data_IF_602023794718
#
_entry.id   IF_602023794718
#
_cell.length_a   1.000
_cell.length_b   1.000
_cell.length_c   1.000
_cell.angle_alpha   90.00
_cell.angle_beta   90.00
_cell.angle_gamma   90.00
#
_symmetry.space_group_name_H-M   'P 1'
#
loop_
_entity.id
_entity.type
_entity.pdbx_description
1 polymer ?
#
# COMPACT_ATOMS: atom_id res chain seq x y z
N UNK A 1 -7.89 10.73 19.32
CA UNK A 1 -8.20 9.89 17.90
C UNK A 1 -6.62 9.86 17.42
N UNK A 2 -5.82 8.49 17.13
CA UNK A 2 -4.52 8.80 16.89
C UNK A 2 -4.71 7.94 15.00
N UNK A 3 -4.62 8.89 14.24
CA UNK A 3 -4.58 9.14 12.66
C UNK A 3 -3.02 9.09 12.47
N UNK A 4 -2.67 7.62 11.66
CA UNK A 4 -1.56 7.57 11.36
C UNK A 4 -1.27 7.13 9.52
N UNK A 5 -0.42 7.92 8.63
CA UNK A 5 -0.24 7.14 7.30
C UNK A 5 1.13 5.91 7.60
N UNK A 6 0.69 5.20 6.77
CA UNK A 6 1.86 3.80 7.14
C UNK A 6 2.09 3.97 5.55
N UNK A 7 3.04 2.96 5.68
CA UNK A 7 4.29 2.63 4.56
C UNK A 7 4.94 1.32 4.68
N UNK A 8 5.01 0.32 3.72
CA UNK A 8 5.77 -0.77 4.01
C UNK A 8 6.83 -1.37 2.48
N UNK A 9 7.84 -0.58 3.04
CA UNK A 9 9.44 -0.84 2.24
C UNK A 9 10.58 -1.83 2.74
N UNK A 10 9.95 -3.02 1.77
CA UNK A 10 11.42 -4.11 2.03
C UNK A 10 11.52 -4.57 0.69
N UNK A 11 12.90 -5.20 0.85
CA UNK A 11 13.52 -6.29 0.04
C UNK A 11 14.77 -5.65 -0.90
N UNK A 12 15.53 -5.86 -1.31
CA UNK A 12 16.83 -5.42 -1.79
C UNK A 12 16.88 -4.11 -2.79
N UNK A 13 15.07 -4.47 -3.63
CA UNK A 13 15.24 -2.60 -4.08
C UNK A 13 15.22 -1.43 -3.71
N UNK A 14 16.41 -0.73 -3.84
CA UNK A 14 16.27 0.49 -3.08
C UNK A 14 15.09 1.30 -3.14
N UNK A 15 14.72 1.13 -4.75
CA UNK A 15 13.73 2.27 -5.13
C UNK A 15 12.32 1.86 -3.89
N UNK A 16 12.30 1.10 -3.38
CA UNK A 16 11.40 1.12 -2.59
C UNK A 16 11.14 1.96 -1.25
N UNK A 17 12.64 1.70 -1.05
CA UNK A 17 13.03 1.95 0.23
C UNK A 17 12.72 3.85 0.25
N UNK A 18 13.49 4.52 -0.93
CA UNK A 18 13.57 5.77 -1.37
C UNK A 18 12.01 6.30 -2.01
N UNK A 19 11.41 5.29 -2.28
CA UNK A 19 9.85 5.49 -2.89
C UNK A 19 9.04 5.73 -1.51
N UNK A 20 9.35 5.28 -0.86
CA UNK A 20 8.93 5.37 0.37
C UNK A 20 8.77 6.83 1.07
N UNK A 21 9.80 6.93 1.16
CA UNK A 21 10.59 8.37 1.88
C UNK A 21 10.54 9.24 1.25
N UNK A 22 10.47 9.28 -0.12
CA UNK A 22 9.68 10.38 -1.02
C UNK A 22 8.17 10.62 -0.85
N UNK A 23 7.45 9.72 -1.03
CA UNK A 23 6.63 9.40 -0.40
C UNK A 23 5.86 10.31 0.74
N UNK A 24 6.85 10.11 2.01
CA UNK A 24 6.60 10.39 3.02
C UNK A 24 7.06 12.11 3.25
N UNK A 25 8.26 12.18 2.39
CA UNK A 25 8.69 13.62 2.40
C UNK A 25 7.59 14.64 1.94
N UNK A 26 6.85 13.91 0.72
CA UNK A 26 5.63 14.78 0.21
C UNK A 26 4.50 14.94 0.56
N UNK A 27 4.72 13.96 1.99
CA UNK A 27 3.35 14.20 2.74
C UNK A 27 3.49 15.14 3.48
N UNK A 28 4.79 15.39 4.41
CA UNK A 28 4.79 16.19 5.01
C UNK A 28 4.86 17.37 4.60
N UNK A 29 5.45 17.71 3.09
CA UNK A 29 4.94 18.89 2.79
C UNK A 29 3.82 19.93 2.66
N UNK A 30 3.12 19.20 1.90
CA UNK A 30 1.21 18.92 1.92
C UNK A 30 0.04 18.78 3.78
N UNK A 31 1.07 18.18 4.63
CA UNK A 31 0.58 17.59 6.09
C UNK A 31 1.67 17.65 7.00
N UNK A 32 1.62 18.58 7.36
CA UNK A 32 3.33 19.04 8.50
C UNK A 32 3.23 18.33 9.55
N UNK A 33 1.73 17.97 9.91
CA UNK A 33 1.48 17.65 11.73
C UNK A 33 1.12 15.65 11.01
N UNK A 34 1.23 15.37 9.62
CA UNK A 34 0.98 13.90 9.10
C UNK A 34 1.89 13.24 10.63
N UNK A 35 1.60 12.78 11.20
CA UNK A 35 2.05 11.11 11.83
C UNK A 35 2.14 9.97 10.90
N UNK A 36 3.80 9.50 10.44
CA UNK A 36 3.91 8.26 9.87
C UNK A 36 4.80 7.10 10.12
N UNK A 37 4.12 6.18 9.63
CA UNK A 37 4.98 4.86 10.77
C UNK A 37 5.07 4.36 9.15
N UNK A 38 6.23 3.56 8.79
CA UNK A 38 7.42 2.72 8.16
C UNK A 38 7.53 1.42 8.72
N UNK A 39 7.15 0.87 8.06
CA UNK A 39 7.41 -0.68 8.84
C UNK A 39 8.46 -1.02 7.48
N UNK A 40 9.68 -1.43 7.65
CA UNK A 40 11.07 -1.60 6.96
C UNK A 40 11.93 -2.73 7.54
N UNK A 41 12.84 -3.24 6.82
CA UNK A 41 14.02 -3.93 6.67
C UNK A 41 14.62 -3.48 6.55
N UNK A 42 15.17 -1.86 6.14
CA UNK A 42 16.26 -0.62 6.39
C UNK A 42 16.25 0.41 7.33
N UNK A 43 15.55 0.35 8.26
CA UNK A 43 15.00 1.31 9.52
C UNK A 43 16.27 2.21 9.52
N UNK A 44 17.38 2.31 9.28
CA UNK A 44 18.60 2.76 9.20
C UNK A 44 18.40 4.45 8.21
N UNK A 45 17.64 3.44 7.09
CA UNK A 45 17.17 5.10 5.59
C UNK A 45 16.61 6.17 6.37
N UNK A 46 15.51 5.73 7.35
CA UNK A 46 14.44 6.19 7.90
C UNK A 46 15.06 6.95 9.20
N UNK A 47 16.04 7.24 9.62
CA UNK A 47 16.41 7.24 11.14
C UNK A 47 16.56 8.81 11.08
N UNK A 48 16.75 9.67 10.42
CA UNK A 48 17.00 11.19 10.64
C UNK A 48 15.78 11.78 9.89
N UNK A 49 14.53 11.03 9.19
CA UNK A 49 13.79 11.43 9.13
C UNK A 49 12.70 11.89 10.40
N UNK A 50 11.49 12.74 10.08
CA UNK A 50 10.10 12.60 10.91
C UNK A 50 9.38 11.66 10.94
N UNK A 51 9.42 10.46 11.03
CA UNK A 51 8.87 9.07 10.93
C UNK A 51 9.26 7.91 11.57
N UNK A 52 8.24 7.10 12.15
CA UNK A 52 8.64 6.28 13.16
C UNK A 52 8.61 5.41 12.27
N UNK A 53 9.19 3.94 12.44
CA UNK A 53 9.90 3.06 11.94
C UNK A 53 9.24 2.08 12.74
N UNK A 54 8.63 0.46 12.35
CA UNK A 54 8.78 -0.61 12.59
C UNK A 54 9.78 -1.09 11.64
N UNK A 55 10.85 -2.14 12.38
CA UNK A 55 11.29 -3.25 11.45
C UNK A 55 10.38 -4.14 11.44
N UNK A 56 11.38 -4.86 10.08
CA UNK A 56 10.57 -6.15 9.54
C UNK A 56 12.59 -6.82 9.55
N UNK A 57 12.28 -8.37 10.69
CA UNK A 57 13.53 -9.01 10.90
C UNK A 57 13.38 -9.87 9.23
N UNK A 58 14.67 -10.65 9.29
CA UNK A 58 14.63 -11.50 8.29
C UNK A 58 13.81 -12.69 8.85
N UNK A 59 13.67 -13.16 9.87
CA UNK A 59 12.85 -14.00 10.16
C UNK A 59 11.01 -13.74 10.12
N UNK A 60 11.01 -12.73 10.29
CA UNK A 60 9.66 -12.01 10.43
C UNK A 60 9.28 -12.18 8.73
N UNK A 61 9.97 -11.75 7.91
CA UNK A 61 9.78 -12.03 6.24
C UNK A 61 9.09 -13.17 6.21
N UNK A 62 10.56 -13.90 6.58
CA UNK A 62 10.25 -15.55 5.89
C UNK A 62 9.03 -15.85 6.52
N UNK A 63 8.37 -15.55 7.78
CA UNK A 63 7.33 -15.93 8.46
C UNK A 63 5.71 -15.18 8.05
N UNK A 64 6.25 -13.79 7.43
CA UNK A 64 5.27 -12.95 6.92
C UNK A 64 5.08 -13.36 5.40
N UNK A 65 5.86 -14.07 5.10
CA UNK A 65 5.71 -14.78 3.41
C UNK A 65 5.46 -15.87 3.11
N UNK A 66 4.72 -16.96 4.92
CA UNK A 66 4.83 -18.17 4.68
C UNK A 66 5.46 -18.86 3.89
N UNK A 67 7.03 -18.55 4.56
CA UNK A 67 8.17 -19.77 4.28
C UNK A 67 8.50 -19.34 2.89
N UNK A 68 8.29 -18.07 2.10
CA UNK A 68 8.62 -17.31 0.98
C UNK A 68 7.88 -18.05 0.07
N UNK A 69 6.75 -18.82 0.24
CA UNK A 69 5.90 -19.08 -0.66
C UNK A 69 4.60 -17.61 -1.62
N UNK A 70 5.07 -16.84 -0.52
CA UNK A 70 3.51 -15.75 -1.08
C UNK A 70 4.30 -13.96 -0.75
N UNK A 71 5.24 -13.49 -1.37
CA UNK A 71 6.03 -12.45 -0.87
C UNK A 71 4.77 -11.14 -0.40
N UNK A 72 3.95 -11.27 -1.37
CA UNK A 72 2.83 -9.91 -0.74
C UNK A 72 2.19 -10.26 0.91
N UNK A 73 2.52 -11.68 1.25
CA UNK A 73 2.02 -11.89 2.65
C UNK A 73 2.58 -10.75 3.63
N UNK A 74 4.19 -10.50 3.39
CA UNK A 74 4.77 -9.61 4.32
C UNK A 74 3.62 -8.17 4.38
N UNK A 75 3.17 -7.51 3.44
CA UNK A 75 2.37 -6.20 3.53
C UNK A 75 1.15 -6.42 4.22
N UNK A 76 0.61 -7.41 4.00
CA UNK A 76 -1.26 -7.45 4.77
C UNK A 76 -0.76 -7.87 6.85
N UNK A 77 0.42 -8.43 6.34
CA UNK A 77 1.00 -8.63 8.10
C UNK A 77 1.62 -7.38 9.11
N UNK A 78 2.47 -6.54 7.56
CA UNK A 78 2.86 -5.36 8.41
C UNK A 78 1.76 -4.65 8.59
N UNK A 79 0.77 -4.43 7.69
CA UNK A 79 -0.54 -3.79 8.09
C UNK A 79 -1.38 -3.81 9.36
N UNK A 80 -1.10 -5.00 9.78
CA UNK A 80 -1.91 -5.45 10.97
C UNK A 80 -0.53 -4.86 11.88
N UNK A 81 0.54 -5.03 11.83
CA UNK A 81 1.48 -4.41 13.09
C UNK A 81 1.52 -2.92 12.98
N UNK A 82 1.15 -2.22 12.11
CA UNK A 82 1.04 -0.78 12.01
C UNK A 82 -0.24 -0.32 12.61
N UNK A 83 -1.70 -1.38 12.47
CA UNK A 83 -2.80 -1.05 13.12
C UNK A 83 -2.52 -1.28 14.18
N UNK A 84 -1.52 -1.67 15.36
CA UNK A 84 -1.61 -1.19 16.75
C UNK A 84 -1.35 -0.20 17.09
N UNK A 85 -0.59 0.65 16.55
CA UNK A 85 -0.28 1.76 16.81
C UNK A 85 -1.18 3.10 16.44
N UNK A 86 -1.98 3.01 15.43
CA UNK A 86 -2.89 3.58 14.84
C UNK A 86 -4.47 3.54 15.27
N UNK A 87 -5.77 4.36 15.36
CA UNK A 87 -6.82 4.36 15.62
C UNK A 87 -7.40 4.05 14.19
N UNK A 88 -6.85 5.10 13.38
CA UNK A 88 -7.05 5.07 11.87
C UNK A 88 -5.90 5.15 11.11
N UNK A 89 -5.75 4.11 10.14
CA UNK A 89 -4.69 4.02 9.01
C UNK A 89 -5.13 4.49 7.99
N UNK A 90 -4.24 5.39 7.10
CA UNK A 90 -4.05 5.61 5.48
C UNK A 90 -3.00 4.77 5.02
N UNK A 91 -2.57 3.87 4.62
CA UNK A 91 -2.04 3.35 4.31
C UNK A 91 -1.55 3.67 2.07
N UNK A 92 -0.26 3.88 2.43
CA UNK A 92 0.20 3.62 0.75
C UNK A 92 1.25 3.33 -0.08
N UNK A 93 0.86 2.64 -0.43
CA UNK A 93 2.88 2.09 -1.51
C UNK A 93 3.39 2.76 -1.80
N UNK A 94 4.39 2.27 -1.87
CA UNK A 94 6.27 3.19 -2.00
C UNK A 94 5.83 4.06 -3.32
N UNK A 95 5.23 3.31 -4.02
CA UNK A 95 5.18 4.16 -5.57
C UNK A 95 3.85 5.13 -6.03
N UNK A 96 3.31 5.24 -5.06
CA UNK A 96 2.50 6.31 -4.42
C UNK A 96 2.60 7.99 -3.72
N UNK A 97 2.33 8.83 -4.37
CA UNK A 97 3.05 10.38 -4.04
C UNK A 97 1.91 11.12 -3.86
N UNK A 98 1.70 11.75 -2.88
CA UNK A 98 0.98 12.97 -2.31
C UNK A 98 1.41 14.19 -3.19
N UNK A 99 0.38 14.88 -4.04
CA UNK A 99 0.56 16.08 -4.42
C UNK A 99 -0.19 17.04 -3.79
N UNK A 100 -1.07 16.73 -2.72
CA UNK A 100 -1.92 17.87 -1.93
C UNK A 100 -2.24 16.89 -0.60
N UNK A 101 -3.07 17.78 0.69
CA UNK A 101 -3.24 17.27 1.83
C UNK A 101 -3.88 15.92 1.53
N UNK A 102 -3.71 14.57 2.09
CA UNK A 102 -4.97 13.40 1.68
C UNK A 102 -5.39 13.01 3.41
N UNK A 103 -5.25 14.03 4.42
CA UNK A 103 -5.65 13.91 5.80
C UNK A 103 -7.43 13.64 5.86
N UNK A 104 -8.12 14.54 4.98
CA UNK A 104 -9.72 14.24 4.78
C UNK A 104 -10.38 12.96 4.81
N UNK A 105 -9.05 12.23 3.78
CA UNK A 105 -9.58 10.91 3.92
C UNK A 105 -9.55 9.71 5.09
N UNK A 106 -9.24 10.41 6.19
CA UNK A 106 -9.27 9.82 8.17
C UNK A 106 -11.21 9.65 7.95
N UNK A 107 -11.44 10.85 7.55
CA UNK A 107 -13.29 10.75 7.51
C UNK A 107 -13.77 10.13 6.83
N UNK A 108 -13.60 9.53 6.28
CA UNK A 108 -14.27 8.27 4.91
C UNK A 108 -14.01 6.91 6.29
N UNK A 109 -12.84 6.80 7.56
CA UNK A 109 -12.97 5.45 8.26
C UNK A 109 -13.45 5.66 9.57
N UNK A 110 -14.37 4.44 9.96
CA UNK A 110 -14.86 3.96 10.55
C UNK A 110 -14.67 2.61 11.73
N UNK A 111 -14.93 2.33 12.71
CA UNK A 111 -15.16 0.45 13.04
C UNK A 111 -16.27 0.02 11.72
N UNK A 112 -16.82 0.19 11.27
CA UNK A 112 -17.71 -0.27 10.28
C UNK A 112 -17.69 0.03 8.84
N UNK A 113 -16.57 0.95 8.24
CA UNK A 113 -15.80 1.82 7.10
C UNK A 113 -14.90 1.76 6.42
N UNK A 114 -14.80 0.99 6.07
CA UNK A 114 -13.17 1.03 5.17
C UNK A 114 -13.32 1.92 3.83
N UNK A 115 -12.22 2.13 3.26
CA UNK A 115 -12.52 2.44 1.47
C UNK A 115 -10.53 1.77 1.08
N UNK A 116 -10.64 1.27 0.24
CA UNK A 116 -9.20 1.45 -1.12
C UNK A 116 -10.07 2.01 -2.00
N UNK A 117 -9.01 2.53 -2.96
CA UNK A 117 -8.53 3.25 -4.36
C UNK A 117 -9.56 3.05 -5.14
N UNK A 118 -9.75 2.10 -5.61
CA UNK A 118 -10.73 1.68 -6.35
C UNK A 118 -10.97 -0.29 -6.71
N UNK A 119 -12.49 -0.17 -6.80
CA UNK A 119 -13.05 -1.84 -7.32
C UNK A 119 -12.65 -2.06 -8.23
N UNK A 120 -11.93 -3.20 -8.94
CA UNK A 120 -11.64 -3.44 -10.17
C UNK A 120 -12.54 -4.34 -10.96
N UNK A 121 -13.75 -4.68 -10.18
CA UNK A 121 -14.60 -5.52 -10.54
C UNK A 121 -14.11 -7.12 -10.42
N UNK A 122 -14.83 -7.77 -11.00
CA UNK A 122 -14.29 -9.83 -11.28
C UNK A 122 -13.15 -9.88 -12.43
N UNK A 123 -12.59 -10.64 -11.64
CA UNK A 123 -11.16 -11.02 -12.21
C UNK A 123 -11.14 -12.35 -12.55
N UNK A 124 -11.07 -12.23 -13.96
CA UNK A 124 -10.97 -13.94 -14.48
C UNK A 124 -10.27 -15.35 -14.19
N UNK A 125 -9.56 -14.99 -13.10
CA UNK A 125 -8.88 -16.32 -12.74
C UNK A 125 -9.27 -16.47 -11.23
N UNK A 126 -9.93 -16.13 -10.64
CA UNK A 126 -10.67 -15.97 -9.17
C UNK A 126 -11.99 -17.13 -9.60
N UNK A 127 -13.03 -17.47 -10.17
CA UNK A 127 -13.75 -18.04 -10.34
C UNK A 127 -13.61 -19.90 -9.97
N UNK A 128 -11.75 -19.91 -10.06
CA UNK A 128 -11.38 -21.46 -9.55
C UNK A 128 -11.24 -21.68 -8.69
N UNK A 129 -11.73 -20.67 -7.52
CA UNK A 129 -12.05 -20.89 -5.97
C UNK A 129 -14.01 -21.55 -5.82
N UNK A 130 -14.29 -21.41 -6.70
CA UNK A 130 -15.73 -21.79 -6.66
C UNK A 130 -15.79 -23.59 -6.45
N UNK A 131 -16.66 -23.77 -4.89
CA UNK A 131 -16.52 -25.46 -4.44
C UNK A 131 -15.48 -25.52 -4.10
N UNK A 132 -14.12 -24.61 -3.58
CA UNK A 132 -12.79 -25.51 -2.82
C UNK A 132 -12.83 -25.25 -1.48
N UNK A 133 -13.85 -24.38 -0.61
CA UNK A 133 -14.06 -24.01 0.96
C UNK A 133 -12.57 -23.50 0.86
N UNK A 134 -12.34 -22.50 0.74
CA UNK A 134 -11.47 -21.15 0.75
C UNK A 134 -12.61 -20.57 1.89
N UNK A 135 -11.83 -20.15 2.89
CA UNK A 135 -12.64 -19.00 3.88
C UNK A 135 -11.69 -17.71 4.09
N UNK A 136 -12.48 -16.64 4.50
CA UNK A 136 -11.89 -15.43 5.18
C UNK A 136 -13.54 -15.46 6.10
N UNK A 137 -12.54 -15.78 7.55
CA UNK A 137 -13.71 -15.81 8.70
C UNK A 137 -14.75 -16.58 8.35
N UNK A 138 -15.70 -16.68 8.65
CA UNK A 138 -16.77 -17.25 8.10
C UNK A 138 -17.22 -17.30 6.87
N UNK A 139 -16.75 -16.37 6.06
CA UNK A 139 -17.41 -16.53 4.66
C UNK A 139 -16.30 -17.39 3.83
N UNK A 140 -17.15 -18.09 2.96
CA UNK A 140 -16.76 -19.01 2.26
C UNK A 140 -16.67 -18.53 0.55
N UNK A 141 -15.28 -18.58 -0.31
CA UNK A 141 -15.28 -17.48 -0.95
C UNK A 141 -16.04 -18.81 -2.22
N UNK A 142 -16.78 -17.80 -3.22
CA UNK A 142 -17.36 -18.06 -4.51
C UNK A 142 -16.04 -17.93 -5.49
N UNK A 143 -15.52 -16.99 -5.65
CA UNK A 143 -14.64 -16.68 -6.56
C UNK A 143 -14.75 -15.19 -7.94
N UNK A 144 -16.14 -14.82 -7.31
CA UNK A 144 -17.25 -13.66 -8.06
C UNK A 144 -16.92 -12.43 -6.99
N UNK A 145 -16.37 -12.47 -6.04
CA UNK A 145 -16.16 -11.50 -5.32
C UNK A 145 -15.33 -10.38 -5.92
N UNK A 146 -15.73 -9.10 -6.17
CA UNK A 146 -14.75 -8.31 -6.55
C UNK A 146 -13.42 -8.39 -6.16
N UNK A 147 -12.72 -7.77 -7.16
CA UNK A 147 -10.86 -7.11 -6.89
C UNK A 147 -11.28 -5.34 -6.54
N UNK A 148 -10.21 -5.51 -5.50
CA UNK A 148 -10.06 -3.92 -4.89
C UNK A 148 -8.65 -3.61 -5.25
N UNK A 149 -7.95 -2.42 -5.59
CA UNK A 149 -6.82 -2.03 -5.45
C UNK A 149 -6.04 -1.95 -4.31
N UNK A 150 -5.14 -2.62 -3.74
CA UNK A 150 -5.13 -2.66 -2.24
C UNK A 150 -3.94 -0.88 -1.84
N UNK A 151 -3.64 -0.41 -3.67
CA UNK A 151 -2.06 -0.04 -3.45
C UNK A 151 -2.37 1.54 -2.16
N UNK A 152 -3.87 1.94 -2.30
CA UNK A 152 -4.42 2.72 -1.02
C UNK A 152 -5.40 2.02 0.04
N UNK A 153 -5.43 2.01 0.84
CA UNK A 153 -6.03 1.65 2.30
C UNK A 153 -6.43 2.51 3.24
N UNK A 154 -7.76 2.96 3.52
CA UNK A 154 -8.15 3.69 4.67
C UNK A 154 -8.99 2.24 5.57
N UNK A 155 -8.57 2.33 6.54
CA UNK A 155 -8.61 1.14 7.80
C UNK A 155 -8.86 1.80 9.26
N UNK A 156 -9.83 1.48 10.16
CA UNK A 156 -10.17 1.82 11.21
C UNK A 156 -9.40 0.19 12.29
N UNK A 157 -8.56 0.63 13.48
CA UNK A 157 -7.77 -0.06 14.52
C UNK A 157 -9.11 -1.70 14.47
N UNK A 158 -10.76 -1.32 14.92
CA UNK A 158 -11.29 -2.38 15.00
C UNK A 158 -11.20 -3.58 13.99
N UNK A 159 -10.93 -3.55 12.83
CA UNK A 159 -11.05 -4.07 11.30
C UNK A 159 -9.50 -4.69 11.51
N UNK A 160 -8.71 -4.98 12.31
CA UNK A 160 -7.71 -5.78 12.25
C UNK A 160 -7.26 -7.19 12.41
N UNK A 161 -9.10 -7.77 13.41
CA UNK A 161 -9.32 -8.90 12.79
C UNK A 161 -9.63 -9.41 11.31
N UNK A 162 -10.63 -8.76 10.74
CA UNK A 162 -10.72 -8.96 9.32
C UNK A 162 -9.14 -8.89 8.10
N UNK A 163 -8.47 -8.34 8.73
CA UNK A 163 -6.97 -8.11 8.30
C UNK A 163 -6.12 -9.27 8.20
N UNK A 164 -6.78 -10.03 9.66
CA UNK A 164 -5.64 -11.64 10.02
C UNK A 164 -6.79 -12.28 9.24
N UNK A 165 -7.79 -12.66 9.10
CA UNK A 165 -8.54 -13.21 8.43
C UNK A 165 -8.06 -13.35 7.33
N UNK A 166 -7.78 -12.34 6.36
CA UNK A 166 -7.38 -12.36 4.78
C UNK A 166 -5.86 -13.15 4.97
N UNK A 167 -5.63 -12.18 5.34
CA UNK A 167 -3.68 -12.95 5.52
C UNK A 167 -4.16 -14.37 5.71
N UNK A 168 -4.66 -14.80 6.39
CA UNK A 168 -4.55 -16.60 6.50
C UNK A 168 -5.52 -17.28 5.04
N UNK A 169 -6.11 -16.52 4.40
CA UNK A 169 -6.36 -17.13 3.22
C UNK A 169 -5.65 -16.96 2.49
N UNK A 170 -4.81 -15.62 2.36
CA UNK A 170 -4.23 -15.72 1.08
C UNK A 170 -3.21 -16.34 0.72
N UNK A 171 -2.19 -17.36 1.29
CA UNK A 171 -1.74 -18.95 0.30
C UNK A 171 -2.32 -19.41 -0.29
N UNK A 172 -3.46 -20.26 0.05
CA UNK A 172 -4.62 -20.79 -0.43
C UNK A 172 -5.22 -20.38 -1.60
N UNK A 173 -5.63 -19.07 -1.63
CA UNK A 173 -5.55 -18.59 -2.62
C UNK A 173 -4.99 -18.26 -3.96
N UNK A 174 -3.63 -17.86 -3.46
CA UNK A 174 -2.28 -18.00 -4.16
C UNK A 174 -2.10 -19.10 -4.75
N UNK A 175 -1.80 -20.39 -4.05
CA UNK A 175 -1.98 -21.54 -4.53
C UNK A 175 -3.06 -22.10 -5.44
N UNK A 176 -4.50 -21.83 -5.35
CA UNK A 176 -5.77 -21.61 -6.26
C UNK A 176 -5.07 -21.15 -7.79
N UNK A 177 -5.16 -19.94 -7.57
CA UNK A 177 -5.43 -18.86 -8.42
C UNK A 177 -4.16 -18.51 -9.28
N UNK A 178 -2.59 -18.86 -9.00
CA UNK A 178 -1.83 -18.12 -9.44
C UNK A 178 -1.47 -17.48 -9.68
N UNK A 179 -1.93 -16.21 -9.29
CA UNK A 179 -2.13 -14.91 -9.50
C UNK A 179 -0.93 -14.02 -8.30
N UNK A 180 -0.84 -12.97 -8.43
CA UNK A 180 0.23 -12.29 -7.79
C UNK A 180 -0.30 -11.52 -6.91
N UNK A 181 -1.79 -10.94 -6.64
CA UNK A 181 -2.78 -10.31 -6.37
C UNK A 181 -3.83 -11.01 -5.24
N UNK A 182 -3.41 -12.20 -4.73
CA UNK A 182 -4.59 -12.69 -3.27
C UNK A 182 -4.12 -11.80 -2.12
N UNK A 183 -3.56 -11.08 -2.12
CA UNK A 183 -3.40 -9.73 -0.93
C UNK A 183 -4.31 -8.86 -1.43
N UNK A 184 -4.21 -8.27 -2.35
CA UNK A 184 -5.61 -7.03 -2.68
C UNK A 184 -7.06 -7.65 -2.31
N UNK A 185 -7.31 -8.95 -3.26
CA UNK A 185 -8.44 -9.33 -2.93
C UNK A 185 -9.18 -10.01 -1.79
N UNK A 186 -8.05 -11.25 -0.64
CA UNK A 186 -8.22 -10.98 0.47
C UNK A 186 -8.80 -9.78 0.75
N UNK A 187 -8.10 -8.79 1.06
CA UNK A 187 -8.24 -7.74 1.86
C UNK A 187 -9.75 -6.88 1.85
N UNK A 188 -9.85 -7.23 0.30
CA UNK A 188 -11.05 -6.56 -0.62
C UNK A 188 -12.32 -7.36 0.10
N UNK A 189 -12.36 -8.36 -0.29
CA UNK A 189 -13.33 -9.32 0.77
C UNK A 189 -13.70 -9.05 2.43
N UNK A 190 -12.39 -9.57 3.03
CA UNK A 190 -12.59 -9.67 4.15
C UNK A 190 -13.43 -8.33 5.25
N UNK A 191 -12.97 -7.02 4.30
CA UNK A 191 -13.72 -5.85 4.17
C UNK A 191 -15.07 -5.66 4.16
N UNK A 192 -14.95 -6.20 2.68
CA UNK A 192 -16.91 -6.39 2.46
C UNK A 192 -17.84 -7.05 3.35
N UNK A 193 -17.18 -7.88 4.17
CA UNK A 193 -18.29 -9.27 5.49
C UNK A 193 -19.31 -8.56 6.14
N UNK A 194 -20.04 -9.06 6.57
CA UNK A 194 -21.27 -8.60 7.58
C UNK A 194 -20.73 -7.63 8.53
N UNK A 195 -21.58 -6.32 8.33
CA UNK A 195 -21.64 -5.65 9.18
C UNK A 195 -20.46 -4.31 9.03
N UNK A 196 -19.73 -4.72 7.87
CA UNK A 196 -18.53 -3.96 7.26
C UNK A 196 -18.80 -3.14 5.96
N UNK A 197 -18.16 -1.88 5.39
CA UNK A 197 -18.59 -1.20 4.32
C UNK A 197 -17.19 -0.78 3.92
N UNK A 198 -17.24 -1.45 2.54
CA UNK A 198 -15.76 -1.43 1.87
C UNK A 198 -15.92 -0.23 0.48
N UNK A 199 -15.58 0.89 0.42
CA UNK A 199 -16.21 2.08 -0.41
C UNK A 199 -14.97 2.25 -1.54
N UNK A 200 -15.13 2.77 -2.40
CA UNK A 200 -14.00 3.59 -3.15
C UNK A 200 -13.69 4.90 -2.43
N UNK A 201 -12.62 5.36 -2.45
CA UNK A 201 -11.94 6.79 -1.89
C UNK A 201 -10.79 7.22 -2.92
N UNK A 202 -11.04 8.30 -3.79
CA UNK A 202 -9.97 8.82 -4.45
C UNK A 202 -8.96 9.89 -3.20
N UNK A 203 -8.00 9.50 -3.49
CA UNK A 203 -7.37 10.65 -2.51
C UNK A 203 -6.49 11.52 -3.62
N UNK A 204 -5.65 12.62 -2.98
CA UNK A 204 -4.59 13.65 -4.02
C UNK A 204 -3.44 12.91 -3.97
N UNK A 205 -3.37 11.63 -4.06
CA UNK A 205 -2.13 10.63 -4.07
C UNK A 205 -1.81 10.26 -6.26
N UNK A 206 -0.96 10.67 -6.56
CA UNK A 206 -0.75 10.01 -7.50
C UNK A 206 0.18 8.48 -7.38
N UNK A 207 -0.25 7.80 -8.52
CA UNK A 207 -0.18 6.93 -8.57
C UNK A 207 0.77 6.17 -9.81
N UNK A 208 1.78 5.17 -9.31
CA UNK A 208 3.07 4.94 -10.34
C UNK A 208 2.87 3.73 -10.46
N UNK A 209 1.92 2.66 -9.83
CA UNK A 209 1.80 1.50 -10.15
C UNK A 209 2.10 0.57 -11.41
N UNK A 210 1.80 0.86 -12.39
CA UNK A 210 2.40 -0.17 -13.64
C UNK A 210 3.39 0.16 -14.37
N UNK A 211 3.65 -0.74 -14.85
CA UNK A 211 4.83 -0.99 -15.05
C UNK A 211 5.67 0.23 -15.82
N UNK A 212 5.02 1.17 -16.86
CA UNK A 212 5.08 1.93 -17.81
C UNK A 212 5.45 2.83 -16.59
N UNK A 213 4.88 3.17 -15.59
CA UNK A 213 4.51 4.62 -14.81
C UNK A 213 6.06 4.59 -13.64
N UNK A 214 6.11 2.64 -13.58
CA UNK A 214 7.52 2.47 -12.38
C UNK A 214 8.93 2.85 -13.42
N UNK A 215 8.81 2.13 -14.81
CA UNK A 215 10.02 2.94 -15.91
C UNK A 215 10.06 4.26 -15.29
N UNK A 216 9.11 5.00 -15.41
CA UNK A 216 9.39 6.67 -15.57
C UNK A 216 9.76 6.83 -14.09
N UNK A 217 9.12 6.61 -12.67
CA UNK A 217 9.05 7.31 -11.71
C UNK A 217 10.66 6.47 -10.91
N UNK A 218 10.86 5.34 -11.03
CA UNK A 218 12.25 5.08 -10.56
C UNK A 218 13.43 5.46 -10.50
N UNK A 219 13.72 6.20 -11.77
CA UNK A 219 15.04 6.64 -11.78
C UNK A 219 15.01 7.80 -11.12
N UNK A 220 13.72 8.74 -11.20
CA UNK A 220 13.56 10.38 -10.39
C UNK A 220 13.30 10.07 -9.27
N UNK A 221 13.24 8.95 -8.10
CA UNK A 221 13.10 8.83 -7.12
C UNK A 221 14.63 8.88 -6.71
N UNK A 222 15.29 7.87 -7.56
CA UNK A 222 17.12 7.84 -7.20
C UNK A 222 17.48 8.94 -7.01
N UNK A 223 17.22 9.89 -8.73
CA UNK A 223 18.19 11.44 -9.04
C UNK A 223 17.33 12.17 -7.40
N UNK A 224 16.45 12.16 -7.35
CA UNK A 224 16.40 12.90 -6.19
C UNK A 224 17.25 12.98 -4.86
N UNK A 225 17.22 11.45 -4.60
CA UNK A 225 17.77 11.60 -3.49
C UNK A 225 19.52 11.79 -4.11
N UNK A 226 19.94 11.25 -4.83
CA UNK A 226 21.34 11.60 -5.20
C UNK A 226 21.72 12.81 -5.33
N UNK A 227 20.95 13.99 -5.86
CA UNK A 227 20.75 15.53 -5.44
C UNK A 227 20.87 16.36 -4.17
N UNK A 228 19.58 15.71 -3.39
CA UNK A 228 19.68 16.27 -2.67
C UNK A 228 19.51 15.51 -1.11
N UNK A 229 20.17 14.44 -1.22
CA UNK A 229 19.99 13.22 0.37
C UNK A 229 20.82 13.71 1.06
N UNK A 230 21.87 14.68 1.03
CA UNK A 230 22.24 15.15 2.18
C UNK A 230 22.02 16.74 2.57
N UNK A 231 21.02 16.79 2.20
CA UNK A 231 20.68 18.31 2.19
C UNK A 231 19.83 18.34 3.76
N UNK A 232 19.74 19.56 4.32
CA UNK A 232 18.34 19.22 5.75
C UNK A 232 17.26 18.50 5.26
N UNK A 233 16.99 18.51 6.33
CA UNK A 233 15.48 17.56 6.49
C UNK A 233 14.41 18.73 5.62
N UNK A 234 14.76 19.41 6.28
CA UNK A 234 13.30 20.59 5.99
C UNK A 234 13.44 21.08 4.62
N UNK A 235 14.84 21.18 4.03
CA UNK A 235 14.88 21.70 2.16
C UNK A 235 14.43 20.08 1.35
N UNK A 236 14.84 19.31 2.00
CA UNK A 236 14.22 18.25 1.01
C UNK A 236 12.81 17.93 1.20
N UNK A 237 11.83 18.04 2.67
CA UNK A 237 10.56 18.07 2.34
C UNK A 237 10.07 19.62 1.49
N UNK A 238 10.54 20.65 1.62
CA UNK A 238 10.57 21.63 0.59
C UNK A 238 10.43 21.10 -0.78
N UNK A 239 11.91 20.76 -1.47
CA UNK A 239 12.01 20.42 -2.65
C UNK A 239 11.53 18.82 -2.83
N UNK A 240 10.64 18.21 -2.29
CA UNK A 240 9.84 17.19 -2.34
C UNK A 240 8.52 17.32 -2.89
N UNK A 241 8.03 18.32 -2.65
CA UNK A 241 6.88 18.90 -2.61
C UNK A 241 6.29 19.49 -3.80
N UNK A 242 7.54 19.78 -4.35
CA UNK A 242 7.73 20.32 -6.09
C UNK A 242 8.15 19.52 -6.94
N UNK A 243 8.63 18.35 -6.27
CA UNK A 243 9.55 17.40 -7.52
C UNK A 243 8.09 16.82 -7.95
N UNK A 244 8.58 17.04 -9.49
CA UNK A 244 7.38 16.48 -10.10
C UNK A 244 7.89 14.93 -10.98
N UNK A 245 6.72 13.80 -10.52
CA UNK A 245 7.26 12.68 -11.20
C UNK A 245 6.43 12.40 -12.01
N UNK A 246 5.13 13.13 -12.56
CA UNK A 246 5.12 12.77 -13.58
C UNK A 246 5.31 13.67 -14.70
N UNK A 247 4.69 12.76 -15.98
CA UNK A 247 5.31 13.29 -17.20
C UNK A 247 4.34 14.35 -17.93
N UNK A 248 5.25 15.07 -19.32
CA UNK A 248 4.00 16.03 -19.73
C UNK A 248 2.94 15.32 -20.38
N UNK A 249 1.54 15.68 -21.28
CA UNK A 249 0.87 15.14 -21.63
C UNK A 249 1.26 13.86 -22.89
N UNK A 250 2.15 14.48 -23.95
CA UNK A 250 2.73 14.17 -24.90
C UNK A 250 3.80 12.64 -24.92
N UNK A 251 4.28 12.72 -23.40
CA UNK A 251 5.01 11.58 -22.87
C UNK A 251 4.22 10.54 -22.89
N UNK A 252 3.18 11.03 -22.12
CA UNK A 252 2.17 10.22 -21.29
C UNK A 252 1.11 9.53 -23.22
N UNK A 253 1.44 10.11 -24.03
CA UNK A 253 0.55 9.62 -25.19
C UNK A 253 1.56 8.77 -26.18
N UNK A 254 2.43 9.42 -26.30
CA UNK A 254 3.95 8.19 -26.93
C UNK A 254 4.34 7.33 -26.03
N UNK A 255 3.60 7.31 -24.94
CA UNK A 255 3.69 5.71 -24.25
C UNK A 255 2.13 4.83 -24.21
N UNK A 256 1.06 5.06 -24.53
CA UNK A 256 0.47 4.39 -24.83
C UNK A 256 0.28 3.22 -25.21
N UNK A 257 0.87 2.81 -25.87
CA UNK A 257 1.16 1.17 -26.94
C UNK A 257 1.72 0.72 -25.67
N UNK A 258 2.60 0.82 -24.76
CA UNK A 258 3.58 0.18 -23.97
C UNK A 258 2.73 -0.15 -22.62
N UNK A 259 1.35 0.07 -22.57
CA UNK A 259 0.50 -0.36 -21.73
C UNK A 259 -0.41 -1.01 -22.08
N UNK A 260 -0.40 -2.02 -22.40
CA UNK A 260 -1.21 -3.16 -23.06
C UNK A 260 -0.69 -4.39 -21.76
N UNK A 261 -1.57 -4.84 -21.29
CA UNK A 261 -1.43 -5.37 -20.14
C UNK A 261 -0.87 -7.16 -20.28
#
# INVERSE_FOLDING_TARGET
>A
MNDVFGYIAYGDNEVYHLGALLSALKLLHNCPRAKIVVATDRPELFRRYPVETTTITADQKESMSFGRRYHFGIKAACLIEILKRADRLIFMDCDHYPYADPSRGFRRISPTRSFMRKCEGQHRLYPVLSGKNVKIGDYTLTGHEPMWQSGILGIHRANAGALAEAYCAMLAVRELTKTDAPEQFCIGVALSQSGLTLGRHRLPVGDYNTRGKKAFASPRVLQFFKAHGDAPIAEQIWRAGWYRLWRAPMDLWRQRDRWSF
#
